data_IF_614543410364
#
_entry.id   IF_614543410364
#
_cell.length_a   1.000
_cell.length_b   1.000
_cell.length_c   1.000
_cell.angle_alpha   90.00
_cell.angle_beta   90.00
_cell.angle_gamma   90.00
#
_symmetry.space_group_name_H-M   'P 1'
#
loop_
_entity.id
_entity.type
_entity.pdbx_description
1 polymer ?
#
# COMPACT_ATOMS: atom_id res chain seq x y z
N UNK A 1 20.30 14.01 43.19
CA UNK A 1 19.11 13.91 42.93
C UNK A 1 19.01 15.04 41.71
N UNK A 2 19.62 14.51 40.61
CA UNK A 2 19.65 15.74 39.19
C UNK A 2 19.33 14.64 37.87
N UNK A 3 18.95 13.38 37.84
CA UNK A 3 18.91 12.45 36.83
C UNK A 3 17.54 12.56 36.12
N UNK A 4 16.07 13.09 36.88
CA UNK A 4 15.09 13.45 36.63
C UNK A 4 14.45 13.91 35.62
N UNK A 5 15.29 15.82 35.59
CA UNK A 5 15.02 16.50 34.42
C UNK A 5 15.55 16.63 33.62
N UNK A 6 16.73 15.46 33.00
CA UNK A 6 17.36 15.13 31.86
C UNK A 6 16.72 13.83 31.30
N UNK A 7 16.42 12.97 31.75
CA UNK A 7 15.61 11.77 31.16
C UNK A 7 14.15 12.34 30.80
N UNK A 8 13.19 12.93 31.07
CA UNK A 8 11.95 13.49 30.86
C UNK A 8 12.47 14.00 29.26
N UNK A 9 13.17 14.96 28.94
CA UNK A 9 12.93 14.95 27.07
C UNK A 9 13.45 14.02 26.34
N UNK A 10 14.40 12.86 26.68
CA UNK A 10 14.74 12.16 26.34
C UNK A 10 13.53 10.73 26.21
N UNK A 11 13.04 10.80 27.47
CA UNK A 11 11.49 9.77 27.34
C UNK A 11 10.34 10.29 25.72
N UNK A 12 10.12 11.40 26.20
CA UNK A 12 9.44 12.15 25.17
C UNK A 12 9.69 11.41 23.44
N UNK A 13 11.26 12.32 23.53
CA UNK A 13 11.93 12.33 21.87
C UNK A 13 11.69 10.68 21.42
N UNK A 14 11.68 9.55 22.48
CA UNK A 14 11.66 8.08 22.20
C UNK A 14 10.27 7.86 22.06
N UNK A 15 9.07 8.32 22.33
CA UNK A 15 7.84 8.21 22.48
C UNK A 15 7.39 8.90 20.91
N UNK A 16 7.79 9.94 20.44
CA UNK A 16 7.38 10.56 19.40
C UNK A 16 8.10 9.53 17.90
N UNK A 17 9.71 9.30 18.25
CA UNK A 17 10.36 8.82 17.25
C UNK A 17 9.28 7.23 17.39
N UNK A 18 8.63 6.49 18.03
CA UNK A 18 8.10 5.10 18.19
C UNK A 18 7.48 5.13 17.22
N UNK A 19 6.03 6.83 17.66
CA UNK A 19 5.12 6.81 16.26
C UNK A 19 5.14 6.73 14.75
N UNK A 20 6.30 7.91 14.67
CA UNK A 20 6.92 7.92 13.57
C UNK A 20 7.57 7.14 12.45
N UNK A 21 8.03 5.70 13.49
CA UNK A 21 7.72 4.38 12.76
C UNK A 21 7.02 3.47 11.93
N UNK A 22 6.05 3.54 12.99
CA UNK A 22 4.67 3.31 11.79
C UNK A 22 4.20 3.28 10.65
N UNK A 23 3.91 5.09 10.84
CA UNK A 23 3.53 5.58 9.49
C UNK A 23 4.56 5.54 8.12
N UNK A 24 5.54 5.24 8.98
CA UNK A 24 7.17 4.87 7.59
C UNK A 24 6.55 3.48 6.72
N UNK A 25 6.21 2.60 7.42
CA UNK A 25 5.87 1.27 7.25
C UNK A 25 4.58 0.37 6.22
N UNK A 26 3.72 1.89 6.43
CA UNK A 26 2.48 1.61 5.48
C UNK A 26 2.34 2.06 4.22
N UNK A 27 2.59 1.64 3.53
CA UNK A 27 3.29 1.60 2.01
C UNK A 27 1.79 1.64 1.08
N UNK A 28 1.11 2.27 0.38
CA UNK A 28 -0.05 2.41 -0.31
C UNK A 28 0.00 2.40 -1.83
N UNK A 29 -0.48 1.75 -2.87
CA UNK A 29 -0.29 1.93 -4.01
C UNK A 29 -1.38 1.46 -4.35
N UNK A 30 -1.72 3.31 -5.44
CA UNK A 30 -3.18 3.15 -6.55
C UNK A 30 -2.65 2.92 -7.57
N UNK A 31 -3.17 2.07 -8.90
CA UNK A 31 -3.11 1.77 -10.08
C UNK A 31 -4.25 2.58 -11.29
N UNK A 32 -4.48 2.80 -12.17
CA UNK A 32 -5.81 3.17 -13.47
C UNK A 32 -5.29 3.15 -14.42
N UNK A 33 -5.74 2.60 -15.35
CA UNK A 33 -5.14 2.40 -17.29
C UNK A 33 -6.60 1.99 -17.61
N UNK A 34 -6.29 1.38 -18.89
CA UNK A 34 -6.98 1.60 -19.74
C UNK A 34 -6.91 -0.15 -20.40
N UNK A 35 -7.86 -1.38 -20.36
CA UNK A 35 -7.41 -2.40 -21.25
C UNK A 35 -7.73 -2.88 -22.49
N UNK A 36 -6.78 -2.90 -23.22
CA UNK A 36 -7.33 -2.94 -25.17
C UNK A 36 -7.13 -4.07 -25.23
N UNK A 37 -7.89 -4.64 -26.53
CA UNK A 37 -8.08 -6.23 -27.52
C UNK A 37 -7.84 -5.65 -28.69
N UNK A 38 -6.52 -4.83 -29.53
CA UNK A 38 -7.08 -4.23 -30.49
C UNK A 38 -6.51 -2.60 -30.69
N UNK A 39 -8.12 -2.30 -31.05
CA UNK A 39 -8.55 -1.23 -31.27
C UNK A 39 -9.74 -1.08 -30.58
N UNK A 40 -10.44 -2.01 -30.10
CA UNK A 40 -11.69 -1.81 -28.97
C UNK A 40 -11.12 -1.69 -27.35
N UNK A 41 -11.53 -1.44 -26.53
CA UNK A 41 -11.73 -1.65 -25.33
C UNK A 41 -12.02 -3.27 -24.85
N UNK A 42 -11.20 -3.67 -23.43
CA UNK A 42 -11.80 -4.70 -23.43
C UNK A 42 -11.91 -4.89 -22.23
N UNK A 43 -13.53 -5.46 -21.82
CA UNK A 43 -14.68 -4.99 -20.48
C UNK A 43 -15.17 -6.16 -20.14
N UNK A 44 -15.15 -6.26 -18.73
CA UNK A 44 -15.67 -7.73 -18.14
C UNK A 44 -14.38 -8.06 -17.64
N UNK A 45 -13.22 -8.02 -18.08
CA UNK A 45 -11.89 -8.25 -17.81
C UNK A 45 -11.21 -7.99 -16.11
N UNK A 46 -11.18 -9.39 -15.75
CA UNK A 46 -10.69 -9.27 -14.24
C UNK A 46 -8.95 -8.47 -14.45
N UNK A 47 -8.67 -7.21 -13.84
CA UNK A 47 -7.31 -6.68 -13.18
C UNK A 47 -7.34 -7.40 -11.92
N UNK A 48 -5.67 -7.45 -11.43
CA UNK A 48 -5.37 -7.89 -10.13
C UNK A 48 -3.95 -7.11 -9.83
N UNK A 49 -3.89 -6.27 -8.67
CA UNK A 49 -2.64 -5.42 -7.96
C UNK A 49 -2.30 -7.27 -7.65
N UNK A 50 -0.95 -7.44 -7.68
CA UNK A 50 -0.21 -7.96 -6.90
C UNK A 50 0.70 -7.64 -6.17
N UNK A 51 1.59 -7.94 -5.21
CA UNK A 51 2.98 -7.56 -4.71
C UNK A 51 3.37 -9.08 -5.27
N UNK A 52 5.10 -8.76 -6.19
CA UNK A 52 5.81 -9.55 -6.27
C UNK A 52 6.73 -9.68 -5.52
N UNK A 53 6.87 -9.15 -4.17
CA UNK A 53 8.07 -9.33 -3.48
C UNK A 53 8.28 -10.17 -2.34
N UNK A 54 7.87 -11.29 -2.39
CA UNK A 54 7.34 -12.65 -1.48
C UNK A 54 8.14 -14.08 -2.07
N UNK A 55 9.23 -14.45 -0.81
CA UNK A 55 9.36 -15.84 -1.06
C UNK A 55 8.20 -16.92 -0.66
N UNK A 56 6.75 -16.61 -0.70
CA UNK A 56 5.47 -16.94 -0.72
C UNK A 56 4.52 -16.75 -1.77
N UNK A 57 3.81 -17.62 -1.97
CA UNK A 57 2.49 -17.72 -2.95
C UNK A 57 2.03 -15.89 -3.53
N UNK A 58 1.49 -15.54 -4.63
CA UNK A 58 1.07 -14.51 -4.61
C UNK A 58 0.24 -13.52 -3.95
N UNK A 59 0.54 -12.45 -2.96
CA UNK A 59 0.01 -11.81 -2.55
C UNK A 59 -0.58 -10.55 -3.17
N UNK A 60 -2.41 -10.80 -3.55
CA UNK A 60 -2.76 -10.22 -4.07
C UNK A 60 -3.93 -8.73 -3.38
N UNK A 61 -3.13 -7.73 -3.32
CA UNK A 61 -3.53 -6.56 -2.88
C UNK A 61 -4.93 -6.05 -3.14
N UNK A 62 -5.35 -6.12 -4.56
CA UNK A 62 -6.15 -5.59 -5.13
C UNK A 62 -6.96 -6.40 -6.09
N UNK A 63 -8.22 -6.40 -6.23
CA UNK A 63 -8.62 -7.06 -7.72
C UNK A 63 -9.79 -6.00 -7.99
N UNK A 64 -10.54 -5.79 -9.20
CA UNK A 64 -11.20 -5.40 -9.91
C UNK A 64 -11.50 -5.87 -11.48
N UNK A 65 -12.63 -5.14 -11.95
CA UNK A 65 -13.28 -5.26 -13.37
C UNK A 65 -13.00 -4.46 -14.46
N UNK A 66 -13.00 -4.12 -15.57
CA UNK A 66 -12.78 -3.32 -16.62
C UNK A 66 -13.94 -3.04 -16.77
N UNK A 67 -14.24 -1.55 -16.74
CA UNK A 67 -15.65 -1.18 -17.52
C UNK A 67 -16.08 -1.32 -18.99
N UNK A 68 -17.31 -0.21 -19.60
CA UNK A 68 -17.42 -0.72 -20.71
C UNK A 68 -16.30 0.02 -21.55
N UNK A 69 -15.90 1.27 -21.06
CA UNK A 69 -14.48 1.50 -21.83
C UNK A 69 -13.34 1.00 -21.70
N UNK A 70 -13.12 -0.26 -20.93
CA UNK A 70 -11.86 -0.90 -20.62
C UNK A 70 -11.09 -0.43 -19.62
N UNK A 71 -11.64 0.66 -18.86
CA UNK A 71 -10.84 1.13 -17.45
C UNK A 71 -11.19 0.70 -16.32
N UNK A 72 -9.70 0.77 -15.34
CA UNK A 72 -10.04 0.12 -14.36
C UNK A 72 -8.75 1.37 -13.48
N UNK A 73 -9.08 1.19 -12.25
CA UNK A 73 -8.94 2.03 -10.92
C UNK A 73 -8.28 0.63 -9.83
N UNK A 74 -7.57 0.30 -9.68
CA UNK A 74 -7.24 -0.04 -7.97
C UNK A 74 -6.14 -0.14 -7.13
N UNK A 75 -6.54 0.33 -6.00
CA UNK A 75 -5.81 0.24 -4.73
C UNK A 75 -5.38 -0.83 -3.69
N UNK A 76 -4.20 -0.80 -3.05
CA UNK A 76 -4.55 -1.46 -2.13
C UNK A 76 -2.56 -1.18 -1.25
N UNK A 77 -2.65 -2.02 -0.30
CA UNK A 77 -1.55 -1.26 1.20
C UNK A 77 -0.33 -2.95 1.22
N UNK A 78 0.43 -2.48 0.91
CA UNK A 78 2.00 -3.17 1.56
C UNK A 78 1.81 -3.76 3.02
N UNK A 79 0.97 -3.46 4.06
CA UNK A 79 1.24 -4.08 5.11
C UNK A 79 0.90 -5.27 5.15
N UNK A 80 2.11 -6.26 5.36
CA UNK A 80 1.84 -7.51 5.53
C UNK A 80 0.79 -7.58 6.43
N UNK A 81 -0.60 -8.52 6.12
CA UNK A 81 -2.00 -8.93 6.68
C UNK A 81 -0.96 -10.17 7.57
#
# INVERSE_FOLDING_TARGET
MMSGFRMLPVLTILLIAADLSSALLDQSIAIKGQLVCGDKPSTGDTVKLINHNTFTFDNELASGTTDEQGFYELSGDLSES
#
